data_IF_393908724912
#
_entry.id   IF_393908724912
#
_cell.length_a   1.000
_cell.length_b   1.000
_cell.length_c   1.000
_cell.angle_alpha   90.00
_cell.angle_beta   90.00
_cell.angle_gamma   90.00
#
_symmetry.space_group_name_H-M   'P 1'
#
loop_
_entity.id
_entity.type
_entity.pdbx_description
1 polymer ?
#
# COMPACT_ATOMS: atom_id res chain seq x y z
N UNK A 1 -7.08 -6.95 -12.16
CA UNK A 1 -7.06 -7.01 -10.55
C UNK A 1 -5.59 -6.76 -10.55
N UNK A 2 -5.29 -5.86 -9.31
CA UNK A 2 -3.85 -4.76 -8.90
C UNK A 2 -4.43 -5.07 -7.43
N UNK A 3 -3.08 -4.67 -7.03
CA UNK A 3 -3.29 -4.42 -5.52
C UNK A 3 -2.36 -3.27 -5.26
N UNK A 4 -2.79 -2.55 -4.55
CA UNK A 4 -1.88 -1.38 -3.82
C UNK A 4 -1.51 -1.60 -2.69
N UNK A 5 0.20 -1.64 -2.56
CA UNK A 5 0.93 -1.89 -1.06
C UNK A 5 1.51 -0.84 -0.84
N UNK A 6 1.79 -1.25 0.38
CA UNK A 6 2.38 -0.01 1.58
C UNK A 6 3.20 -0.75 2.35
N UNK A 7 4.91 -0.11 1.99
CA UNK A 7 6.05 -0.35 2.66
C UNK A 7 6.82 0.47 3.29
N UNK A 8 6.87 0.38 4.35
CA UNK A 8 7.87 1.02 4.97
C UNK A 8 9.43 1.02 4.47
N UNK A 9 10.33 1.87 4.27
CA UNK A 9 11.71 2.07 3.56
C UNK A 9 12.09 0.30 4.72
N UNK A 10 12.40 1.42 6.07
CA UNK A 10 12.77 0.29 7.13
C UNK A 10 11.97 -0.51 7.84
N UNK A 11 10.60 -1.05 7.01
CA UNK A 11 10.10 -2.29 7.29
C UNK A 11 9.99 -3.52 7.25
N UNK A 12 9.85 -4.46 7.97
CA UNK A 12 9.78 -5.92 7.43
C UNK A 12 8.30 -5.54 6.95
N UNK A 13 8.05 -6.61 5.83
CA UNK A 13 6.84 -6.77 5.56
C UNK A 13 6.23 -5.58 4.75
N UNK A 14 5.20 -5.79 4.18
CA UNK A 14 4.83 -4.59 3.64
C UNK A 14 2.32 -4.92 4.16
N UNK A 15 1.47 -3.77 3.49
CA UNK A 15 0.10 -4.22 3.94
C UNK A 15 0.02 -4.13 2.51
N UNK A 16 -1.01 -4.80 1.83
CA UNK A 16 -1.83 -4.96 0.67
C UNK A 16 -3.15 -4.94 0.43
N UNK A 17 -3.97 -3.81 -0.24
CA UNK A 17 -4.98 -3.29 -0.79
C UNK A 17 -5.27 -4.19 -1.46
N UNK A 18 -6.09 -5.27 -1.85
CA UNK A 18 -7.06 -5.96 -3.45
C UNK A 18 -8.02 -4.92 -4.13
N UNK A 19 -7.75 -4.42 -5.01
CA UNK A 19 -8.20 -3.51 -6.06
C UNK A 19 -8.29 -3.61 -7.36
N UNK A 20 -8.86 -2.88 -8.08
CA UNK A 20 -8.64 -2.37 -9.46
C UNK A 20 -8.00 -1.38 -10.29
N UNK A 21 -7.56 -1.61 -11.44
CA UNK A 21 -7.49 0.13 -12.10
C UNK A 21 -8.93 0.75 -12.38
N UNK A 22 -8.25 1.97 -11.53
CA UNK A 22 -9.46 3.22 -12.03
C UNK A 22 -9.24 4.28 -10.98
N UNK A 23 -10.04 5.28 -11.79
CA UNK A 23 -10.32 6.49 -11.01
C UNK A 23 -10.28 7.00 -9.47
N UNK A 24 -11.00 5.75 -8.44
CA UNK A 24 -10.88 5.55 -7.31
C UNK A 24 -9.25 5.18 -6.86
N UNK A 25 -8.71 4.52 -7.49
CA UNK A 25 -7.58 4.21 -6.85
C UNK A 25 -6.43 4.80 -6.91
N UNK A 26 -6.48 5.72 -8.22
CA UNK A 26 -5.53 6.70 -8.48
C UNK A 26 -5.76 8.20 -7.04
N UNK A 27 -7.00 8.39 -6.88
CA UNK A 27 -7.20 9.35 -6.13
C UNK A 27 -6.71 8.83 -4.46
N UNK A 28 -7.06 7.34 -4.10
CA UNK A 28 -6.75 7.10 -3.11
C UNK A 28 -5.28 6.90 -2.72
N UNK A 29 -4.72 6.62 -3.74
CA UNK A 29 -2.85 6.51 -3.63
C UNK A 29 -1.98 8.13 -3.84
N UNK A 30 -2.93 8.65 -4.24
CA UNK A 30 -2.60 10.23 -4.28
C UNK A 30 -2.78 10.79 -3.16
N UNK A 31 -3.96 10.52 -2.34
CA UNK A 31 -4.11 11.22 -0.93
C UNK A 31 -3.28 10.81 0.14
N UNK A 32 -2.92 9.29 0.41
CA UNK A 32 -1.95 8.81 0.91
C UNK A 32 -0.68 8.88 0.73
N UNK A 33 -0.57 9.46 -0.43
CA UNK A 33 0.91 9.71 -0.77
C UNK A 33 1.46 11.22 -0.31
N UNK A 34 1.00 12.12 -0.37
CA UNK A 34 1.15 13.21 0.30
C UNK A 34 1.66 13.29 1.78
N UNK A 35 0.71 11.74 2.73
CA UNK A 35 1.27 11.51 4.09
C UNK A 35 2.46 10.76 3.77
N UNK A 36 2.70 9.83 3.40
CA UNK A 36 3.27 8.97 3.20
C UNK A 36 5.26 8.88 2.70
N UNK A 37 4.92 9.47 1.69
CA UNK A 37 6.23 10.02 1.16
C UNK A 37 6.87 10.49 1.72
N UNK A 38 6.82 12.17 2.63
CA UNK A 38 7.72 12.77 3.47
C UNK A 38 7.73 11.46 4.67
N UNK A 39 7.60 10.35 5.05
CA UNK A 39 7.67 9.18 6.12
C UNK A 39 8.34 8.13 5.93
N UNK A 40 8.99 8.76 4.41
CA UNK A 40 9.55 7.11 3.97
C UNK A 40 8.64 5.82 3.47
N UNK A 41 7.67 6.06 3.36
CA UNK A 41 6.36 5.00 3.31
C UNK A 41 6.33 5.31 1.77
N UNK A 42 6.64 3.62 1.02
CA UNK A 42 6.29 3.74 -0.22
C UNK A 42 5.12 2.97 -0.89
N UNK A 43 4.09 3.65 -1.87
CA UNK A 43 2.96 3.23 -2.42
C UNK A 43 3.31 2.37 -3.83
N UNK A 44 2.98 1.35 -3.85
CA UNK A 44 3.54 0.74 -4.97
C UNK A 44 2.11 0.18 -5.34
N UNK A 45 1.83 0.27 -7.26
CA UNK A 45 0.66 -0.68 -7.55
C UNK A 45 0.91 -2.03 -8.38
N UNK A 46 1.08 -2.86 -7.67
CA UNK A 46 1.39 -4.51 -8.22
C UNK A 46 0.50 -5.18 -8.83
N UNK A 47 0.21 -5.91 -10.03
CA UNK A 47 -0.51 -6.81 -10.61
C UNK A 47 -0.61 -8.27 -9.99
N UNK A 48 0.54 -8.83 -9.78
CA UNK A 48 1.12 -10.15 -9.03
C UNK A 48 1.47 -10.16 -8.21
N UNK A 49 0.97 -10.46 -6.87
CA UNK A 49 2.06 -10.20 -5.22
C UNK A 49 2.88 -10.99 -5.12
N UNK A 50 2.72 -12.69 -5.96
CA UNK A 50 3.66 -13.69 -5.54
C UNK A 50 4.67 -13.27 -6.59
N UNK A 51 4.92 -12.73 -7.52
CA UNK A 51 5.97 -12.36 -8.38
C UNK A 51 7.32 -11.07 -8.13
N UNK A 52 6.53 -10.80 -6.76
CA UNK A 52 8.28 -9.84 -5.68
C UNK A 52 7.67 -9.99 -4.65
N UNK A 53 8.76 -10.39 -4.23
CA UNK A 53 9.37 -11.37 -2.70
C UNK A 53 9.91 -9.92 -2.47
N UNK A 54 10.32 -9.12 -2.51
CA UNK A 54 10.59 -7.74 -1.93
C UNK A 54 9.38 -7.23 -0.57
N UNK A 55 8.35 -7.13 -1.37
CA UNK A 55 7.25 -6.65 -0.42
C UNK A 55 6.82 -7.75 0.40
N UNK A 56 7.63 -8.99 0.94
CA UNK A 56 7.31 -10.11 1.67
C UNK A 56 7.58 -9.80 3.31
N UNK A 57 6.74 -10.26 4.16
CA UNK A 57 5.45 -10.48 4.21
C UNK A 57 4.02 -9.87 4.11
N UNK A 58 3.35 -10.12 3.17
CA UNK A 58 2.23 -9.34 2.40
C UNK A 58 0.87 -9.63 3.77
N UNK A 59 0.64 -8.66 4.24
CA UNK A 59 -0.59 -8.73 5.50
C UNK A 59 -1.41 -7.80 4.19
N UNK A 60 -2.45 -8.39 4.19
CA UNK A 60 -3.80 -8.39 3.12
C UNK A 60 -5.00 -7.71 3.66
N UNK A 61 -5.06 -6.81 3.73
CA UNK A 61 -6.05 -5.82 4.44
C UNK A 61 -7.77 -6.00 3.71
N UNK A 62 -8.74 -5.57 4.20
CA UNK A 62 -10.10 -5.88 3.73
C UNK A 62 -10.22 -5.04 3.03
N UNK A 63 -10.79 -3.57 2.90
CA UNK A 63 -10.80 -2.08 2.51
C UNK A 63 -9.78 -1.07 2.21
N UNK A 64 -9.95 0.04 1.89
CA UNK A 64 -9.53 1.09 1.89
C UNK A 64 -9.40 1.69 3.16
N UNK A 65 -10.30 1.28 3.85
CA UNK A 65 -10.29 2.17 5.55
C UNK A 65 -9.33 1.89 6.17
N UNK A 66 -9.06 0.32 6.08
CA UNK A 66 -8.30 -0.39 6.83
C UNK A 66 -6.93 -0.11 6.30
N UNK A 67 -6.49 -0.08 5.09
CA UNK A 67 -5.40 0.43 4.20
C UNK A 67 -4.96 1.70 4.81
N UNK A 68 -6.01 2.91 4.63
CA UNK A 68 -5.26 3.76 4.69
C UNK A 68 -5.16 4.07 6.37
N UNK A 69 -5.80 3.05 7.12
CA UNK A 69 -5.13 3.59 8.98
C UNK A 69 -4.12 2.68 8.72
N UNK A 70 -4.14 1.31 7.97
CA UNK A 70 -2.27 1.24 8.43
C UNK A 70 -1.23 2.01 7.83
N UNK A 71 -1.52 2.45 6.42
CA UNK A 71 -0.31 3.37 6.04
C UNK A 71 -0.37 4.51 6.82
N UNK A 72 -1.67 4.79 7.82
CA UNK A 72 -1.06 6.04 9.10
C UNK A 72 -0.29 5.75 10.25
N UNK A 73 -0.42 4.60 10.26
CA UNK A 73 0.09 3.70 11.16
C UNK A 73 2.02 3.68 10.94
N UNK A 74 2.03 3.15 9.78
CA UNK A 74 3.36 3.66 9.26
C UNK A 74 4.25 4.34 8.99
N UNK A 75 3.58 5.53 9.37
CA UNK A 75 3.55 7.58 9.06
C UNK A 75 4.27 7.79 10.54
N UNK A 76 3.81 7.29 11.55
CA UNK A 76 3.97 7.54 13.11
C UNK A 76 5.79 7.14 13.28
#
# INVERSE_FOLDING_TARGET
MCYLIAKNKNGHGCYALKTAHGKALVELKRGLNKEAVPKGVQLVTISRPNAYGEYAPYHFVKDEAEFAHAVRALCK
#
